data_IF_376658573385
#
_entry.id   IF_376658573385
#
_cell.length_a   1.000
_cell.length_b   1.000
_cell.length_c   1.000
_cell.angle_alpha   90.00
_cell.angle_beta   90.00
_cell.angle_gamma   90.00
#
_symmetry.space_group_name_H-M   'P 1'
#
loop_
_entity.id
_entity.type
_entity.pdbx_description
1 polymer ?
#
# COMPACT_ATOMS: atom_id res chain seq x y z
N UNK A 1 -12.01 -1.01 12.36
CA UNK A 1 -10.90 -1.51 12.06
C UNK A 1 -9.71 -0.27 12.69
N UNK A 2 -9.25 -0.24 13.24
CA UNK A 2 -8.17 0.84 14.04
C UNK A 2 -7.34 1.11 12.95
N UNK A 3 -7.42 2.70 12.55
CA UNK A 3 -6.21 3.34 11.56
C UNK A 3 -5.31 4.34 12.61
N UNK A 4 -4.45 4.34 12.44
CA UNK A 4 -3.16 5.22 12.52
C UNK A 4 -2.94 5.74 11.72
N UNK A 5 -1.71 7.60 12.19
CA UNK A 5 -2.17 8.18 11.17
C UNK A 5 -0.14 8.80 11.34
N UNK A 6 0.77 8.60 10.81
CA UNK A 6 1.93 8.87 10.83
C UNK A 6 2.51 9.70 9.72
N UNK A 7 2.33 11.57 10.34
CA UNK A 7 3.06 12.74 8.90
C UNK A 7 3.96 12.69 8.73
N UNK A 8 4.98 12.50 9.77
CA UNK A 8 6.69 13.28 10.07
C UNK A 8 7.72 12.16 8.49
N UNK A 9 7.86 12.99 7.87
CA UNK A 9 8.17 11.96 6.35
C UNK A 9 9.97 12.54 6.99
N UNK A 10 10.26 13.15 7.37
CA UNK A 10 11.18 13.78 7.41
C UNK A 10 12.78 12.98 8.08
N UNK A 11 11.82 11.50 9.65
CA UNK A 11 12.89 10.90 9.78
C UNK A 11 13.00 9.73 8.86
N UNK A 12 12.60 9.50 7.74
CA UNK A 12 12.12 8.58 7.42
C UNK A 12 13.54 8.44 5.98
N UNK A 13 13.72 7.27 5.53
CA UNK A 13 14.69 6.95 4.52
C UNK A 13 13.75 6.80 3.26
N UNK A 14 14.67 7.78 1.93
CA UNK A 14 13.71 8.10 0.74
C UNK A 14 14.29 6.60 0.23
N UNK A 15 12.79 5.50 -0.29
CA UNK A 15 13.29 4.83 -1.55
C UNK A 15 13.16 5.34 -2.85
N UNK A 16 13.81 4.92 -3.64
CA UNK A 16 13.35 4.95 -5.14
C UNK A 16 12.46 5.01 -5.99
N UNK A 17 12.05 5.40 -7.33
CA UNK A 17 10.97 4.89 -7.67
C UNK A 17 11.56 5.37 -9.23
N UNK A 18 11.24 4.40 -10.57
CA UNK A 18 11.74 2.79 -9.87
C UNK A 18 12.88 2.30 -8.91
N UNK A 19 12.64 1.44 -8.04
CA UNK A 19 13.56 0.71 -6.92
C UNK A 19 14.56 0.18 -8.10
N UNK A 20 15.90 0.64 -7.72
CA UNK A 20 17.31 -0.01 -7.89
C UNK A 20 17.83 -1.28 -6.97
N UNK A 21 17.40 -2.43 -7.86
CA UNK A 21 17.86 -3.61 -7.38
C UNK A 21 19.14 -3.69 -6.41
N UNK A 22 18.65 -4.50 -5.23
CA UNK A 22 19.57 -4.46 -3.95
C UNK A 22 20.17 -3.07 -2.93
N UNK A 23 19.00 -2.02 -3.42
CA UNK A 23 19.36 -0.69 -3.14
C UNK A 23 18.97 -0.71 -1.28
N UNK A 24 18.22 -1.20 -1.29
CA UNK A 24 18.11 -1.97 0.64
C UNK A 24 18.47 -3.15 1.25
N UNK A 25 18.50 -3.98 0.37
CA UNK A 25 19.14 -5.71 0.23
C UNK A 25 19.63 -5.77 -0.84
N UNK A 26 20.97 -6.61 -0.56
CA UNK A 26 21.10 -7.56 -1.96
C UNK A 26 20.18 -8.59 -2.97
N UNK A 27 19.42 -9.01 -2.35
CA UNK A 27 18.19 -9.99 -2.35
C UNK A 27 17.05 -9.37 -3.24
N UNK A 28 17.06 -7.74 -2.68
CA UNK A 28 15.84 -7.07 -3.22
C UNK A 28 15.31 -7.18 -5.00
N UNK A 29 14.43 -7.38 -5.67
CA UNK A 29 14.37 -6.90 -7.04
C UNK A 29 12.97 -5.71 -7.17
N UNK A 30 13.23 -4.98 -8.08
CA UNK A 30 12.21 -4.42 -8.32
C UNK A 30 11.40 -4.90 -9.37
N UNK A 31 9.82 -5.07 -9.28
CA UNK A 31 8.99 -5.88 -10.56
C UNK A 31 8.33 -4.69 -10.36
N UNK A 32 8.26 -4.51 -12.20
CA UNK A 32 7.12 -3.19 -12.68
C UNK A 32 6.04 -3.83 -12.93
N UNK A 33 4.90 -4.24 -11.90
CA UNK A 33 3.64 -4.71 -12.04
C UNK A 33 2.54 -4.15 -12.87
N UNK A 34 3.12 -2.95 -13.58
CA UNK A 34 2.51 -1.77 -14.65
C UNK A 34 2.32 -2.70 -15.57
N UNK A 35 3.56 -2.68 -15.99
CA UNK A 35 4.11 -3.43 -17.33
C UNK A 35 4.46 -5.43 -17.35
N UNK A 36 4.27 -5.52 -16.25
CA UNK A 36 4.12 -7.22 -16.04
C UNK A 36 3.58 -7.65 -14.51
N UNK A 37 2.15 -7.20 -15.19
CA UNK A 37 1.00 -8.01 -13.57
C UNK A 37 1.11 -9.59 -13.53
N UNK A 38 1.50 -10.62 -14.97
CA UNK A 38 1.66 -11.72 -14.50
C UNK A 38 3.03 -11.91 -13.42
N UNK A 39 3.84 -11.29 -13.03
CA UNK A 39 4.89 -11.34 -12.10
C UNK A 39 4.42 -11.15 -10.41
N UNK A 40 3.09 -10.68 -10.38
CA UNK A 40 2.38 -10.54 -8.79
C UNK A 40 2.53 -11.93 -7.83
N UNK A 41 2.18 -12.63 -8.93
CA UNK A 41 1.95 -13.94 -8.27
C UNK A 41 2.95 -14.68 -8.21
N UNK A 42 4.06 -14.63 -8.58
CA UNK A 42 5.12 -15.25 -9.18
C UNK A 42 6.40 -14.71 -7.98
N UNK A 43 6.62 -13.28 -8.06
CA UNK A 43 7.65 -12.81 -7.42
C UNK A 43 7.44 -12.27 -5.86
N UNK A 44 6.22 -12.65 -5.49
CA UNK A 44 6.23 -12.05 -4.28
C UNK A 44 6.44 -13.78 -3.16
N UNK A 45 7.68 -13.60 -3.08
CA UNK A 45 7.84 -15.10 -2.19
C UNK A 45 7.52 -15.29 -0.95
N UNK A 46 7.63 -14.01 -0.06
CA UNK A 46 7.00 -14.06 1.24
C UNK A 46 5.38 -14.41 1.26
N UNK A 47 4.70 -14.08 0.08
CA UNK A 47 3.33 -14.84 0.12
C UNK A 47 3.17 -15.82 -0.40
N UNK A 48 4.59 -16.79 -1.27
CA UNK A 48 4.21 -17.98 -1.87
C UNK A 48 3.78 -19.24 -0.66
N UNK A 49 4.61 -19.03 0.27
CA UNK A 49 3.89 -19.44 1.70
C UNK A 49 2.29 -19.81 2.24
N UNK A 50 2.03 -18.59 2.26
CA UNK A 50 0.73 -18.66 2.49
C UNK A 50 -0.21 -19.08 1.62
N UNK A 51 -0.11 -19.08 0.06
CA UNK A 51 -0.74 -19.05 -0.85
C UNK A 51 -2.11 -20.44 -0.40
N UNK A 52 -1.92 -21.09 0.59
CA UNK A 52 -3.32 -21.52 0.74
C UNK A 52 -4.57 -20.83 1.41
N UNK A 53 -4.19 -19.72 1.74
CA UNK A 53 -4.96 -18.68 2.78
C UNK A 53 -5.93 -17.82 1.53
N UNK A 54 -7.18 -17.64 1.98
CA UNK A 54 -7.99 -16.23 1.13
C UNK A 54 -7.00 -15.10 1.08
N UNK A 55 -6.61 -14.74 2.29
CA UNK A 55 -5.60 -13.03 2.29
C UNK A 55 -5.00 -13.02 1.31
N UNK A 56 -3.98 -14.14 0.95
CA UNK A 56 -3.13 -14.11 -0.16
C UNK A 56 -3.64 -13.62 -1.55
N UNK A 57 -4.39 -14.43 -1.78
CA UNK A 57 -5.42 -14.05 -2.99
C UNK A 57 -6.17 -12.96 -3.19
N UNK A 58 -6.69 -12.44 -1.91
CA UNK A 58 -7.10 -10.84 -2.06
C UNK A 58 -6.10 -9.79 -1.81
N UNK A 59 -4.87 -10.40 -1.47
CA UNK A 59 -3.72 -9.16 -1.20
C UNK A 59 -3.17 -9.21 -2.97
N UNK A 60 -3.21 -10.28 -3.70
CA UNK A 60 -2.97 -10.38 -5.39
C UNK A 60 -4.06 -9.63 -5.85
N UNK A 61 -4.96 -9.44 -5.80
CA UNK A 61 -5.86 -8.84 -6.66
C UNK A 61 -6.07 -7.51 -6.14
N UNK A 62 -5.58 -7.09 -5.16
CA UNK A 62 -5.38 -6.10 -4.77
C UNK A 62 -4.23 -4.52 -5.68
N UNK A 63 -2.98 -5.79 -5.88
CA UNK A 63 -2.14 -5.14 -6.45
C UNK A 63 -2.22 -5.69 -8.15
N UNK A 64 -3.12 -6.21 -8.48
CA UNK A 64 -3.18 -6.53 -9.90
C UNK A 64 -3.93 -5.16 -10.12
N UNK A 65 -5.59 -4.79 -8.98
CA UNK A 65 -6.52 -3.57 -9.47
C UNK A 65 -5.62 -2.32 -9.39
N UNK A 66 -4.43 -2.20 -8.48
CA UNK A 66 -3.52 -0.92 -8.04
C UNK A 66 -3.47 -0.94 -9.41
N UNK A 67 -2.45 -1.80 -10.14
CA UNK A 67 -1.63 -1.38 -11.24
C UNK A 67 -2.13 -1.54 -12.63
N UNK A 68 -3.34 -1.80 -12.53
CA UNK A 68 -4.14 -1.71 -13.91
C UNK A 68 -4.63 -0.38 -13.96
N UNK A 69 -5.38 -0.54 -15.20
CA UNK A 69 -5.86 0.04 -15.65
C UNK A 69 -7.12 1.33 -15.16
N UNK A 70 -7.78 0.47 -14.11
CA UNK A 70 -8.97 1.09 -13.37
C UNK A 70 -8.54 1.89 -12.08
N UNK A 71 -6.71 1.57 -12.02
CA UNK A 71 -6.58 2.89 -10.48
C UNK A 71 -5.90 3.98 -11.09
N UNK A 72 -5.93 4.90 -10.04
CA UNK A 72 -5.11 5.97 -10.40
C UNK A 72 -3.69 5.70 -9.35
N UNK A 73 -3.69 4.60 -8.89
CA UNK A 73 -2.63 4.36 -7.87
C UNK A 73 -2.16 3.20 -8.93
N UNK A 74 -0.24 3.19 -8.61
CA UNK A 74 0.12 1.78 -8.53
C UNK A 74 1.21 1.42 -7.24
N UNK A 75 1.18 -0.02 -6.99
CA UNK A 75 2.65 0.29 -5.89
C UNK A 75 3.51 0.29 -6.11
N UNK A 76 4.49 0.82 -5.10
CA UNK A 76 5.51 0.97 -5.31
C UNK A 76 6.54 -0.23 -4.24
N UNK A 77 6.06 -0.68 -3.26
CA UNK A 77 6.95 -1.85 -2.77
C UNK A 77 5.75 -2.34 -1.86
N UNK A 78 5.88 -3.67 -1.35
CA UNK A 78 5.15 -4.30 -0.50
C UNK A 78 5.85 -5.42 0.58
N UNK A 79 5.78 -5.47 1.38
CA UNK A 79 6.54 -6.83 2.53
C UNK A 79 5.49 -7.49 3.29
N UNK A 80 5.37 -8.55 3.42
CA UNK A 80 4.50 -9.24 4.57
C UNK A 80 5.12 -10.46 5.13
N UNK A 81 5.31 -9.87 6.70
CA UNK A 81 5.53 -11.20 7.24
C UNK A 81 4.21 -11.89 7.79
N UNK A 82 4.64 -13.77 7.72
CA UNK A 82 3.95 -14.75 7.93
C UNK A 82 3.14 -14.32 9.50
N UNK A 83 2.35 -15.28 9.87
CA UNK A 83 2.01 -15.74 10.84
C UNK A 83 2.89 -15.79 12.53
N UNK A 84 3.20 -14.62 12.90
CA UNK A 84 4.28 -14.45 14.30
C UNK A 84 4.07 -14.45 15.51
N UNK A 85 4.57 -15.03 16.53
CA UNK A 85 4.17 -14.29 17.95
C UNK A 85 3.63 -12.76 17.97
N UNK A 86 2.76 -12.21 18.63
CA UNK A 86 2.32 -11.23 18.58
C UNK A 86 3.37 -10.67 20.11
N UNK A 87 3.75 -9.53 19.42
CA UNK A 87 4.45 -8.49 20.37
C UNK A 87 4.03 -7.12 20.31
N UNK A 88 3.25 -6.70 20.04
CA UNK A 88 2.44 -5.47 20.17
C UNK A 88 1.17 -5.16 21.49
N UNK A 89 1.27 -4.68 22.13
CA UNK A 89 0.50 -4.58 23.18
C UNK A 89 -0.68 -3.67 22.72
N UNK A 90 -1.37 -3.32 21.26
CA UNK A 90 -2.75 -3.45 20.96
C UNK A 90 -3.37 -4.34 20.70
N UNK A 91 -3.17 -5.81 20.91
CA UNK A 91 -3.55 -6.80 20.86
C UNK A 91 -3.67 -7.91 21.83
N UNK A 92 -4.14 -8.65 22.92
CA UNK A 92 -4.12 -9.35 23.43
C UNK A 92 -3.99 -11.11 22.94
N UNK A 93 -4.29 -10.92 21.47
CA UNK A 93 -4.16 -11.76 21.00
C UNK A 93 -2.77 -12.83 20.72
N UNK A 94 -2.70 -14.22 20.65
CA UNK A 94 -1.50 -14.72 20.70
C UNK A 94 -0.21 -14.39 19.31
N UNK A 95 -0.81 -14.59 18.27
CA UNK A 95 -0.29 -14.55 16.88
C UNK A 95 -0.63 -12.82 16.38
N UNK A 96 0.11 -12.60 15.62
CA UNK A 96 0.19 -11.54 14.18
C UNK A 96 0.73 -11.52 13.44
N UNK A 97 0.20 -11.18 12.16
CA UNK A 97 0.68 -10.89 10.98
C UNK A 97 1.01 -9.62 10.77
N UNK A 98 1.59 -9.24 9.69
CA UNK A 98 2.07 -7.55 9.55
C UNK A 98 2.81 -7.53 8.43
N UNK A 99 2.87 -5.83 7.89
CA UNK A 99 3.32 -5.74 6.24
C UNK A 99 2.99 -4.40 5.97
N UNK A 100 3.57 -4.03 4.94
CA UNK A 100 3.29 -3.04 4.10
C UNK A 100 2.93 -3.31 2.77
N UNK A 101 2.15 -1.71 2.59
CA UNK A 101 2.28 -1.30 1.07
C UNK A 101 2.33 -0.10 0.40
N UNK A 102 3.23 0.04 -0.44
CA UNK A 102 3.53 1.72 -0.75
C UNK A 102 2.74 1.29 -1.78
N UNK A 103 2.51 3.14 -1.54
CA UNK A 103 1.04 3.74 -2.95
C UNK A 103 1.33 5.13 -3.47
N UNK A 104 1.26 4.62 -4.73
CA UNK A 104 1.88 6.01 -5.64
C UNK A 104 0.90 6.64 -6.57
N UNK A 105 0.21 7.67 -6.58
CA UNK A 105 -0.35 7.66 -7.82
C UNK A 105 0.29 7.98 -9.28
N UNK A 106 -0.57 7.17 -9.92
CA UNK A 106 0.37 6.32 -11.15
C UNK A 106 0.77 7.92 -12.15
N UNK A 107 0.16 9.34 -11.77
CA UNK A 107 0.89 10.36 -12.11
C UNK A 107 1.54 11.35 -11.43
N UNK A 108 2.88 10.40 -11.51
CA UNK A 108 4.17 10.87 -10.69
C UNK A 108 4.01 12.26 -10.15
N UNK A 109 3.67 12.82 -11.17
CA UNK A 109 4.18 14.75 -10.83
C UNK A 109 3.00 14.72 -9.48
N UNK A 110 2.13 14.32 -9.03
CA UNK A 110 1.42 14.20 -7.94
C UNK A 110 1.95 13.75 -6.51
N UNK A 111 2.73 13.21 -7.02
CA UNK A 111 3.61 12.73 -5.61
C UNK A 111 4.84 13.68 -5.14
N UNK A 112 5.22 14.58 -6.28
CA UNK A 112 5.74 15.79 -5.99
C UNK A 112 5.46 16.60 -5.20
N UNK A 113 4.17 17.23 -4.75
CA UNK A 113 3.44 17.89 -4.06
C UNK A 113 3.18 17.18 -2.78
N UNK A 114 3.66 17.47 -1.90
CA UNK A 114 3.16 17.34 -0.29
C UNK A 114 1.73 17.34 -0.05
N UNK A 115 0.99 18.72 -0.56
CA UNK A 115 -0.69 18.51 -0.45
C UNK A 115 -1.26 17.84 -0.89
N UNK A 116 -0.74 16.97 -1.99
CA UNK A 116 -1.68 15.73 -2.20
C UNK A 116 -1.80 14.85 -1.97
N UNK A 117 0.08 14.44 -1.30
CA UNK A 117 -0.06 13.50 -0.61
C UNK A 117 -0.23 13.35 0.74
N UNK A 118 -1.02 14.37 1.19
CA UNK A 118 -1.12 14.63 2.79
C UNK A 118 -2.76 14.57 2.68
N UNK A 119 -3.27 14.74 1.62
CA UNK A 119 -4.35 14.74 1.17
C UNK A 119 -4.96 13.50 0.74
N UNK A 120 -4.28 12.39 0.51
CA UNK A 120 -4.09 11.06 -0.23
C UNK A 120 -4.51 10.50 1.28
N UNK A 121 -3.32 10.62 2.08
CA UNK A 121 -3.04 9.99 3.79
C UNK A 121 -4.52 10.39 4.36
N UNK A 122 -4.63 11.40 4.14
CA UNK A 122 -5.74 11.65 5.52
C UNK A 122 -7.28 11.14 4.49
N UNK A 123 -7.15 11.40 3.26
CA UNK A 123 -8.54 10.51 2.60
C UNK A 123 -8.36 9.54 2.77
N UNK A 124 -7.12 8.63 3.04
CA UNK A 124 -7.33 6.84 2.67
C UNK A 124 -7.60 6.70 4.21
N UNK A 125 -6.88 7.12 5.14
CA UNK A 125 -7.39 6.67 6.61
C UNK A 125 -8.67 6.85 7.06
N UNK A 126 -9.63 8.21 6.34
CA UNK A 126 -10.79 9.06 6.99
C UNK A 126 -11.90 7.27 6.02
N UNK A 127 -11.79 6.72 4.72
CA UNK A 127 -12.29 6.04 4.16
C UNK A 127 -12.10 4.56 5.03
N UNK A 128 -10.92 4.05 5.43
CA UNK A 128 -10.55 3.15 6.18
C UNK A 128 -11.52 2.97 7.50
N UNK A 129 -11.37 3.97 7.83
CA UNK A 129 -12.11 3.95 9.47
C UNK A 129 -13.57 3.98 9.57
N UNK A 130 -14.42 4.26 7.58
CA UNK A 130 -15.59 4.08 7.79
C UNK A 130 -15.90 2.99 6.97
N UNK A 131 -15.02 1.97 6.36
CA UNK A 131 -15.18 0.60 5.67
C UNK A 131 -16.28 -0.61 6.68
N UNK A 132 -15.16 -0.53 8.00
CA UNK A 132 -15.56 -1.75 9.11
C UNK A 132 -15.13 -1.27 10.10
N UNK A 133 -15.80 -0.38 10.59
CA UNK A 133 -16.09 0.17 12.20
C UNK A 133 -15.66 -0.45 13.16
N UNK A 134 -16.25 -2.00 13.30
CA UNK A 134 -17.06 -2.65 13.99
C UNK A 134 -15.91 -3.88 13.92
N UNK A 135 -14.59 -3.84 13.28
CA UNK A 135 -13.59 -5.00 13.31
C UNK A 135 -11.98 -4.69 13.95
N UNK A 136 -11.65 -5.05 15.17
CA UNK A 136 -11.06 -5.16 15.98
C UNK A 136 -9.78 -5.88 15.76
N UNK A 137 -9.80 -6.72 14.78
CA UNK A 137 -8.36 -8.18 14.93
C UNK A 137 -7.76 -7.37 13.81
N UNK A 138 -7.56 -6.36 13.25
CA UNK A 138 -7.09 -5.68 12.02
C UNK A 138 -6.43 -3.81 12.24
N UNK A 139 -5.36 -3.68 11.67
CA UNK A 139 -5.23 -2.56 11.92
C UNK A 139 -4.73 -2.00 10.77
N UNK A 140 -4.69 -0.27 10.70
CA UNK A 140 -3.69 -0.31 9.77
C UNK A 140 -2.96 1.38 9.67
N UNK A 141 -2.03 1.44 9.74
CA UNK A 141 -0.88 2.69 9.80
C UNK A 141 -1.04 3.35 8.30
N UNK A 142 -1.29 4.50 8.19
CA UNK A 142 -1.21 5.43 7.19
C UNK A 142 -0.42 6.05 7.66
N UNK A 143 0.99 6.38 7.15
CA UNK A 143 2.34 7.09 6.86
C UNK A 143 2.72 7.56 5.84
N UNK A 144 3.23 8.77 5.84
CA UNK A 144 3.58 9.52 4.57
C UNK A 144 5.48 8.95 4.81
N UNK A 145 5.68 8.87 3.29
CA UNK A 145 7.33 8.15 3.05
C UNK A 145 7.80 9.20 1.85
N UNK A 146 8.92 9.54 2.23
CA UNK A 146 9.76 10.13 1.24
C UNK A 146 9.89 9.10 0.04
N UNK A 147 10.14 9.87 -0.97
CA UNK A 147 10.62 9.52 -2.46
C UNK A 147 11.59 9.86 -3.44
N UNK A 148 12.12 9.26 -3.75
CA UNK A 148 13.21 9.74 -5.34
C UNK A 148 12.49 9.72 -6.65
N UNK A 149 12.25 10.24 -7.33
CA UNK A 149 11.86 9.41 -8.73
C UNK A 149 12.61 9.52 -9.51
N UNK A 150 13.66 8.54 -10.64
CA UNK A 150 14.64 8.20 -10.86
C UNK A 150 14.23 8.83 -12.71
N UNK A 151 12.91 8.35 -12.88
CA UNK A 151 11.95 8.60 -14.37
C UNK A 151 11.71 10.19 -14.66
N UNK A 152 12.09 11.13 -13.55
CA UNK A 152 11.18 12.34 -13.88
C UNK A 152 11.77 13.36 -14.43
N UNK A 153 11.76 13.99 -15.66
CA UNK A 153 12.74 15.13 -16.08
C UNK A 153 13.06 15.88 -14.69
N UNK A 154 14.07 16.47 -14.84
CA UNK A 154 14.81 17.67 -14.45
C UNK A 154 15.81 17.21 -13.30
N UNK A 155 16.20 18.52 -12.30
CA UNK A 155 17.37 18.40 -11.68
C UNK A 155 16.75 17.53 -10.30
N UNK A 156 18.03 16.81 -9.54
CA UNK A 156 17.66 15.59 -8.57
C UNK A 156 16.56 16.45 -7.12
N UNK A 157 16.79 17.60 -6.75
CA UNK A 157 15.91 18.43 -6.19
C UNK A 157 14.20 17.82 -6.73
N UNK A 158 13.99 18.65 -8.21
CA UNK A 158 12.47 17.81 -8.65
C UNK A 158 12.19 16.66 -8.50
N UNK A 159 12.93 15.89 -8.31
CA UNK A 159 12.65 14.29 -8.13
C UNK A 159 12.24 13.76 -7.27
N UNK A 160 12.26 14.76 -5.82
CA UNK A 160 11.69 14.08 -4.67
C UNK A 160 10.21 14.18 -4.78
N UNK A 161 10.03 13.66 -3.63
CA UNK A 161 8.38 13.50 -3.39
C UNK A 161 8.07 12.44 -2.46
N UNK A 162 6.76 12.04 -2.36
CA UNK A 162 6.16 11.57 -1.49
C UNK A 162 5.28 10.38 -1.71
N UNK A 163 5.09 9.35 -1.09
CA UNK A 163 4.29 8.36 -1.12
C UNK A 163 3.33 7.97 -0.05
N UNK A 164 2.31 7.25 0.13
CA UNK A 164 1.48 7.00 1.14
C UNK A 164 2.07 5.28 1.45
N UNK A 165 2.24 4.93 2.82
CA UNK A 165 2.61 3.84 2.90
C UNK A 165 1.34 3.01 3.77
N UNK A 166 0.97 2.16 3.44
CA UNK A 166 -0.12 1.51 4.63
C UNK A 166 0.69 0.30 5.25
N UNK A 167 0.70 0.88 6.68
CA UNK A 167 1.32 -0.17 7.24
C UNK A 167 0.22 -1.44 7.77
N UNK A 168 0.08 -2.17 7.87
CA UNK A 168 -1.06 -3.31 8.25
C UNK A 168 -0.65 -4.58 9.33
N UNK A 169 -1.64 -4.58 10.25
CA UNK A 169 -1.36 -5.80 11.39
C UNK A 169 -3.06 -6.47 11.42
N UNK A 170 -2.61 -8.23 11.75
CA UNK A 170 -3.82 -9.01 11.89
C UNK A 170 -3.15 -9.31 12.71
N UNK A 171 -4.25 -9.79 14.02
CA UNK A 171 -4.14 -10.78 15.43
C UNK A 171 -5.15 -11.53 15.31
N UNK A 172 -4.66 -13.25 15.81
CA UNK A 172 -5.47 -14.23 16.56
C UNK A 172 -5.06 -15.30 17.01
N UNK A 173 -5.64 -15.90 17.75
CA UNK A 173 -5.43 -17.07 18.61
C UNK A 173 -4.29 -18.16 17.71
N UNK A 174 -4.73 -18.17 16.63
CA UNK A 174 -3.98 -19.20 15.47
C UNK A 174 -3.73 -19.15 14.44
N UNK A 175 -2.84 -19.79 13.42
CA UNK A 175 -2.68 -19.35 12.49
C UNK A 175 -3.53 -18.51 11.36
N UNK A 176 -5.04 -19.64 11.20
CA UNK A 176 -5.85 -19.87 10.34
C UNK A 176 -6.95 -18.14 10.67
N UNK A 177 -7.02 -17.82 12.25
CA UNK A 177 -7.39 -16.77 12.90
C UNK A 177 -6.72 -15.43 12.78
N UNK A 178 -5.39 -15.66 12.45
CA UNK A 178 -4.53 -14.24 11.54
C UNK A 178 -4.89 -14.13 10.44
N UNK A 179 -5.04 -15.56 9.54
CA UNK A 179 -5.16 -15.24 8.17
C UNK A 179 -6.32 -14.79 7.92
N UNK A 180 -7.41 -15.19 8.32
CA UNK A 180 -9.17 -14.68 8.42
C UNK A 180 -9.35 -13.05 8.30
N UNK A 181 -8.41 -12.99 9.60
CA UNK A 181 -8.49 -11.50 9.70
C UNK A 181 -7.79 -10.54 8.71
N UNK A 182 -6.64 -11.36 8.03
CA UNK A 182 -5.78 -10.40 7.43
C UNK A 182 -6.46 -10.10 6.02
N UNK A 183 -7.56 -11.38 5.50
CA UNK A 183 -8.23 -10.81 4.50
C UNK A 183 -9.07 -9.83 4.40
N UNK A 184 -9.71 -9.92 5.73
CA UNK A 184 -10.98 -8.68 6.02
C UNK A 184 -10.19 -7.38 5.66
N UNK A 185 -8.66 -7.45 6.88
CA UNK A 185 -8.19 -6.35 6.34
C UNK A 185 -8.22 -6.04 5.05
N UNK A 186 -7.14 -6.52 4.17
CA UNK A 186 -7.01 -5.98 2.75
C UNK A 186 -8.39 -5.75 2.20
N UNK A 187 -9.50 -6.56 1.95
CA UNK A 187 -10.65 -6.45 1.81
C UNK A 187 -11.41 -5.12 1.89
N UNK A 188 -11.19 -4.58 3.25
CA UNK A 188 -10.99 -3.18 3.89
C UNK A 188 -10.35 -1.68 3.19
N UNK A 189 -9.13 -2.46 2.57
CA UNK A 189 -8.27 -1.62 2.19
C UNK A 189 -8.82 -1.74 0.77
N UNK A 190 -8.87 -2.45 -0.28
CA UNK A 190 -9.47 -2.46 -1.60
C UNK A 190 -10.62 -1.66 -1.40
N UNK A 191 -11.53 -1.84 -0.75
CA UNK A 191 -12.65 -1.15 -0.87
C UNK A 191 -12.65 0.42 -0.27
N UNK A 192 -11.57 0.71 0.40
CA UNK A 192 -11.02 2.79 0.31
C UNK A 192 -10.42 3.25 -0.36
N UNK A 193 -9.49 2.26 -0.83
CA UNK A 193 -8.23 2.40 -1.94
C UNK A 193 -9.55 2.64 -3.38
N UNK A 194 -10.50 2.17 -3.83
CA UNK A 194 -11.03 1.96 -4.78
C UNK A 194 -12.25 3.37 -5.13
N UNK A 195 -12.73 3.60 -3.61
CA UNK A 195 -13.68 4.26 -3.48
C UNK A 195 -13.32 5.64 -3.58
N UNK A 196 -11.47 5.81 -3.25
CA UNK A 196 -10.58 7.07 -3.40
C UNK A 196 -10.62 7.36 -4.92
N UNK A 197 -9.74 6.20 -5.82
CA UNK A 197 -9.63 6.35 -7.21
C UNK A 197 -10.87 6.65 -8.60
N UNK A 198 -12.20 6.23 -7.49
CA UNK A 198 -13.60 6.42 -8.24
C UNK A 198 -13.90 7.84 -8.15
N UNK A 199 -13.35 8.53 -6.51
CA UNK A 199 -13.67 9.96 -6.55
C UNK A 199 -12.63 11.17 -7.35
N UNK A 200 -11.30 10.44 -7.26
CA UNK A 200 -10.58 11.11 -7.97
C UNK A 200 -10.64 11.04 -9.42
N UNK A 201 -11.03 10.15 -10.11
CA UNK A 201 -11.09 10.03 -11.42
C UNK A 201 -12.46 10.93 -12.32
N UNK A 202 -13.54 11.22 -11.33
CA UNK A 202 -14.99 11.79 -11.57
C UNK A 202 -14.69 13.65 -10.86
N UNK A 203 -13.58 13.65 -10.37
CA UNK A 203 -13.14 15.26 -9.97
C UNK A 203 -12.44 15.91 -10.93
N UNK A 204 -11.37 15.05 -10.88
CA UNK A 204 -10.71 15.99 -12.41
C UNK A 204 -11.35 16.04 -13.87
N UNK A 205 -11.56 17.47 -14.01
CA UNK A 205 -12.70 17.67 -15.15
C UNK A 205 -12.38 17.46 -16.53
N UNK A 206 -13.47 17.14 -17.15
CA UNK A 206 -13.09 15.99 -18.17
C UNK A 206 -11.85 17.21 -18.67
N UNK A 207 -11.03 16.62 -19.74
CA UNK A 207 -10.37 17.25 -20.72
C UNK A 207 -11.16 17.66 -22.00
N UNK A 208 -11.90 18.79 -22.23
CA UNK A 208 -12.53 19.48 -23.24
C UNK A 208 -11.89 18.27 -24.38
N UNK A 209 -12.27 17.22 -24.99
CA UNK A 209 -12.15 17.17 -26.59
C UNK A 209 -11.86 18.61 -27.23
N UNK A 210 -10.62 18.64 -27.66
CA UNK A 210 -10.64 19.65 -28.86
C UNK A 210 -10.85 18.97 -30.50
N UNK A 211 -12.45 19.33 -30.38
CA UNK A 211 -12.35 18.54 -32.29
C UNK A 211 -11.62 19.50 -33.13
#
# INVERSE_FOLDING_TARGET
MNVYEHNDPDSLIPRSHPWIDGESDPTHRYYDFRTSPELIRSSLEDMQEWSTYPATETFYRLLEWLNGSESVFESNDCAFSGATVNTSPQSSKRLQCSGRLMILYRDLALNTSPEQIHWLTNAAAHALRRTDPAFEWGAIGATIMPVRFTTLPGPPELQRGQQLMLSFWAWGEDEREVMTNLDRTFRNVTVALQGLSDKIRHSSPATASDD
#
